data_IF_956908422373
#
_entry.id   IF_956908422373
#
_cell.length_a   1.000
_cell.length_b   1.000
_cell.length_c   1.000
_cell.angle_alpha   90.00
_cell.angle_beta   90.00
_cell.angle_gamma   90.00
#
_symmetry.space_group_name_H-M   'P 1'
#
loop_
_entity.id
_entity.type
_entity.pdbx_description
1 polymer ?
#
# COMPACT_ATOMS: atom_id res chain seq x y z
N UNK A 1 15.74 -0.52 8.15
CA UNK A 1 14.61 -0.37 8.02
C UNK A 1 14.22 0.79 6.83
N UNK A 2 13.50 0.14 5.65
CA UNK A 2 13.19 0.78 4.21
C UNK A 2 12.74 2.38 4.37
N UNK A 3 13.00 3.15 4.36
CA UNK A 3 12.42 4.74 4.74
C UNK A 3 11.05 4.65 3.71
N UNK A 4 11.64 4.43 2.31
CA UNK A 4 10.77 4.61 1.33
C UNK A 4 9.60 3.61 1.22
N UNK A 5 9.59 2.27 1.89
CA UNK A 5 8.57 1.52 2.19
C UNK A 5 7.62 2.10 3.33
N UNK A 6 8.40 2.55 4.19
CA UNK A 6 7.20 3.00 5.56
C UNK A 6 6.81 4.06 5.29
N UNK A 7 7.02 4.61 3.90
CA UNK A 7 6.20 6.13 3.33
C UNK A 7 4.86 5.01 2.77
N UNK A 8 5.48 4.31 1.56
CA UNK A 8 4.60 3.35 0.97
C UNK A 8 3.47 2.76 1.44
N UNK A 9 3.62 2.65 3.17
CA UNK A 9 2.39 1.86 3.96
C UNK A 9 2.17 2.60 4.66
N UNK A 10 2.32 4.16 5.19
CA UNK A 10 1.74 4.83 5.51
C UNK A 10 0.95 5.59 4.87
N UNK A 11 1.24 5.83 3.51
CA UNK A 11 -0.18 6.51 2.32
C UNK A 11 -0.91 5.25 1.91
N UNK A 12 -0.26 3.88 2.10
CA UNK A 12 -1.58 2.64 1.81
C UNK A 12 -2.75 3.22 3.00
N UNK A 13 -1.82 2.87 3.91
CA UNK A 13 -3.26 3.05 5.43
C UNK A 13 -4.07 4.59 5.53
N UNK A 14 -3.87 5.51 4.88
CA UNK A 14 -4.34 5.84 5.07
C UNK A 14 -5.31 6.63 3.82
N UNK A 15 -5.38 5.53 2.55
CA UNK A 15 -6.20 5.46 1.99
C UNK A 15 -6.90 4.24 2.25
N UNK A 16 -6.49 3.33 2.67
CA UNK A 16 -7.27 1.88 2.42
C UNK A 16 -8.88 1.75 2.61
N UNK A 17 -9.36 2.86 3.68
CA UNK A 17 -11.00 2.99 3.70
C UNK A 17 -12.11 3.20 2.21
N UNK A 18 -10.87 3.40 1.50
CA UNK A 18 -11.48 4.43 -0.17
C UNK A 18 -11.22 3.34 -1.15
N UNK A 19 -10.32 2.07 -1.10
CA UNK A 19 -9.89 1.60 -1.86
C UNK A 19 -10.96 0.44 -2.28
N UNK A 20 -10.94 0.17 -3.75
CA UNK A 20 -12.24 -1.03 -3.85
C UNK A 20 -11.71 -2.25 -2.54
N UNK A 21 -12.90 -2.99 -2.61
CA UNK A 21 -12.89 -4.21 -2.22
C UNK A 21 -11.50 -5.02 -1.80
N UNK A 22 -10.79 -5.38 -2.87
CA UNK A 22 -10.19 -6.03 -3.46
C UNK A 22 -8.72 -5.45 -3.08
N UNK A 23 -8.72 -4.09 -3.32
CA UNK A 23 -7.37 -3.32 -2.89
C UNK A 23 -7.60 -3.45 -1.68
N UNK A 24 -8.31 -2.86 -0.85
CA UNK A 24 -8.47 -2.86 0.49
C UNK A 24 -7.71 -4.19 1.13
N UNK A 25 -8.22 -5.52 1.12
CA UNK A 25 -7.97 -6.54 1.23
C UNK A 25 -6.36 -6.90 1.26
N UNK A 26 -5.94 -6.46 -0.36
CA UNK A 26 -4.79 -6.69 -0.03
C UNK A 26 -3.71 -5.63 0.51
N UNK A 27 -4.31 -4.26 0.09
CA UNK A 27 -3.83 -3.53 1.10
C UNK A 27 -3.69 -3.68 2.98
N UNK A 28 -4.60 -4.29 3.44
CA UNK A 28 -4.07 -4.95 5.47
C UNK A 28 -3.56 -6.39 4.79
N UNK A 29 -3.30 -6.77 4.10
CA UNK A 29 -2.28 -7.51 4.19
C UNK A 29 -1.02 -7.04 4.02
N UNK A 30 -0.59 -6.15 3.31
CA UNK A 30 0.33 -5.44 3.25
C UNK A 30 0.95 -4.69 4.17
N UNK A 31 -0.08 -4.43 4.81
CA UNK A 31 0.12 -3.56 6.38
C UNK A 31 0.59 -4.46 7.18
N UNK A 32 0.21 -5.96 7.28
CA UNK A 32 0.26 -7.03 8.25
C UNK A 32 1.57 -7.05 8.00
N UNK A 33 1.87 -7.42 6.92
CA UNK A 33 3.50 -7.82 6.67
C UNK A 33 4.79 -6.95 7.01
N UNK A 34 4.31 -5.72 7.08
CA UNK A 34 4.97 -4.38 7.56
C UNK A 34 5.30 -4.64 8.70
N UNK A 35 4.19 -4.67 9.57
CA UNK A 35 4.08 -4.72 11.02
C UNK A 35 4.84 -6.34 11.16
N UNK A 36 4.67 -7.56 10.87
CA UNK A 36 5.68 -8.69 11.26
C UNK A 36 7.48 -8.40 10.60
N UNK A 37 7.59 -7.96 9.62
CA UNK A 37 8.67 -8.09 9.00
C UNK A 37 9.27 -6.71 8.77
N UNK A 38 8.73 -5.97 8.90
CA UNK A 38 9.66 -4.50 8.58
C UNK A 38 10.36 -4.36 7.11
N UNK A 39 9.67 -4.81 6.44
CA UNK A 39 10.23 -5.15 4.94
C UNK A 39 8.95 -5.62 4.33
N UNK A 40 9.10 -4.66 2.89
CA UNK A 40 8.38 -5.59 1.60
C UNK A 40 9.48 -6.40 0.54
N UNK A 41 9.13 -7.25 0.02
CA UNK A 41 9.70 -7.80 -1.26
C UNK A 41 9.71 -6.92 -2.55
N UNK A 42 10.33 -6.82 -3.35
CA UNK A 42 10.48 -6.15 -4.20
C UNK A 42 8.56 -6.23 -5.19
N UNK A 43 8.83 -7.53 -5.35
CA UNK A 43 7.60 -7.75 -6.13
C UNK A 43 5.65 -6.79 -4.98
N UNK A 44 6.13 -6.70 -3.57
CA UNK A 44 4.92 -6.17 -2.94
C UNK A 44 4.91 -5.19 -2.72
N UNK A 45 6.24 -4.43 -2.46
CA UNK A 45 6.59 -2.96 -2.93
C UNK A 45 5.91 -2.45 -4.37
N UNK A 46 6.10 -2.93 -5.54
CA UNK A 46 5.60 -2.91 -6.99
C UNK A 46 4.23 -2.58 -6.68
N UNK A 47 3.89 -3.84 -6.16
CA UNK A 47 2.21 -3.86 -6.00
C UNK A 47 1.38 -2.93 -5.11
N UNK A 48 2.07 -2.14 -4.00
CA UNK A 48 1.55 -1.36 -3.24
C UNK A 48 1.94 0.11 -4.24
N UNK A 49 2.93 0.21 -5.24
CA UNK A 49 2.82 1.57 -5.44
C UNK A 49 1.65 1.21 -6.97
N UNK A 50 1.48 0.21 -7.45
CA UNK A 50 0.09 0.17 -8.61
C UNK A 50 -0.89 0.87 -7.54
N UNK A 51 -1.12 0.27 -6.57
CA UNK A 51 -2.45 0.81 -6.18
C UNK A 51 -2.61 1.90 -5.77
N UNK A 52 -1.21 2.94 -5.10
CA UNK A 52 -1.53 3.90 -5.07
C UNK A 52 -1.28 5.15 -5.99
N UNK A 53 -0.98 4.30 -7.19
CA UNK A 53 -0.90 5.38 -8.73
C UNK A 53 -2.32 5.10 -8.64
N UNK A 54 -3.29 3.94 -8.86
CA UNK A 54 -4.19 3.86 -9.79
C UNK A 54 -5.39 4.86 -8.44
N UNK A 55 -5.10 4.83 -7.21
CA UNK A 55 -6.52 5.24 -6.40
C UNK A 55 -5.42 7.11 -6.28
N UNK A 56 -4.70 7.65 -6.53
CA UNK A 56 -4.38 9.36 -7.09
C UNK A 56 -5.02 9.25 -8.61
N UNK A 57 -5.03 8.35 -9.32
CA UNK A 57 -5.28 8.88 -10.95
C UNK A 57 -6.87 9.34 -10.70
N UNK A 58 -7.58 7.87 -9.88
CA UNK A 58 -8.85 7.89 -9.75
C UNK A 58 -9.32 9.46 -8.78
N UNK A 59 -8.67 9.45 -8.00
CA UNK A 59 -8.93 11.14 -7.22
C UNK A 59 -8.43 12.12 -8.24
N UNK A 60 -7.75 12.10 -9.21
CA UNK A 60 -7.65 13.60 -10.19
C UNK A 60 -9.01 13.27 -11.02
N UNK A 61 -9.65 12.74 -10.84
CA UNK A 61 -10.83 12.79 -11.77
C UNK A 61 -12.54 14.03 -10.94
#
# INVERSE_FOLDING_TARGET
MNVEQAYLIDDLASIAARLPRRDNIFAGKMIKVWDYTGKLSARQEAAVREILARALASNGQ
#
